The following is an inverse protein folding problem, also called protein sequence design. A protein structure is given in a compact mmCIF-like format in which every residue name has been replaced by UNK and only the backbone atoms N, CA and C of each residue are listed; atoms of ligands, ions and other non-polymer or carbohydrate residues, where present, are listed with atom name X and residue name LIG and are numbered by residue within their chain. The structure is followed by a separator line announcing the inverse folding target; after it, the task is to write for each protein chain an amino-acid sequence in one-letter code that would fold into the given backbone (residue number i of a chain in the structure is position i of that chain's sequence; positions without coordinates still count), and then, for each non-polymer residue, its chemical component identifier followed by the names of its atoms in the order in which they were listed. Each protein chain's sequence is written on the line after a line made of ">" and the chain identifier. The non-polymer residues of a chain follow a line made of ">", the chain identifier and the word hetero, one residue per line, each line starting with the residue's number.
data_IF_158234313290
#
_entry.id   IF_158234313290
#
_cell.length_a   1.000
_cell.length_b   1.000
_cell.length_c   1.000
_cell.angle_alpha   90.00
_cell.angle_beta   90.00
_cell.angle_gamma   90.00
#
_symmetry.space_group_name_H-M   'P 1'
#
loop_
_entity.id
_entity.type
_entity.pdbx_description
1 polymer ?
#
# COMPACT_ATOMS: atom_id res chain seq x y z
N UNK A 1 -1.11 15.79 6.89
CA UNK A 1 -1.48 14.83 6.95
C UNK A 1 -0.09 13.91 5.43
N UNK A 2 0.56 13.11 5.62
CA UNK A 2 1.66 13.01 4.24
C UNK A 2 0.83 11.60 3.80
N UNK A 3 1.24 11.52 2.75
CA UNK A 3 0.59 10.41 2.21
C UNK A 3 2.06 9.43 1.85
N UNK A 4 2.08 8.58 2.27
CA UNK A 4 3.51 7.48 1.93
C UNK A 4 3.38 6.54 0.43
N UNK A 5 4.23 6.95 -0.43
CA UNK A 5 3.79 5.67 -1.79
C UNK A 5 5.35 5.22 -1.59
N UNK A 6 4.86 3.39 -1.08
CA UNK A 6 6.16 2.69 -1.72
C UNK A 6 5.54 1.77 -2.46
N UNK A 7 6.64 1.28 -3.52
CA UNK A 7 6.66 -0.17 -4.22
C UNK A 7 7.20 0.08 -5.48
N UNK A 8 7.59 -1.27 -5.96
CA UNK A 8 8.41 -0.92 -7.30
C UNK A 8 7.52 -0.62 -8.76
N UNK A 9 5.92 -0.27 -7.90
CA UNK A 9 5.29 -0.01 -9.30
C UNK A 9 4.40 1.48 -8.88
N UNK A 10 3.99 2.00 -9.93
CA UNK A 10 3.65 3.50 -9.28
C UNK A 10 1.91 3.57 -9.19
N UNK A 11 1.74 2.91 -7.80
CA UNK A 11 0.18 2.90 -7.60
C UNK A 11 -0.30 4.56 -7.51
N UNK A 12 -1.07 5.27 -8.34
CA UNK A 12 -1.45 6.08 -8.58
C UNK A 12 -3.09 5.92 -7.68
N UNK A 13 -3.62 4.96 -7.78
CA UNK A 13 -4.63 4.58 -6.92
C UNK A 13 -4.28 4.68 -5.24
N UNK A 14 -3.04 4.14 -5.08
CA UNK A 14 -2.91 5.00 -3.47
C UNK A 14 -2.75 6.37 -3.15
N UNK A 15 -2.57 7.05 -4.06
CA UNK A 15 -2.51 8.63 -3.79
C UNK A 15 -3.79 9.16 -3.64
N UNK A 16 -5.04 8.60 -4.48
CA UNK A 16 -7.07 8.35 -4.29
C UNK A 16 -7.04 8.25 -3.21
N UNK A 17 -6.72 6.80 -2.68
CA UNK A 17 -7.43 6.23 -1.58
C UNK A 17 -6.85 6.56 -0.37
N UNK A 18 -5.83 7.44 -0.24
CA UNK A 18 -5.06 8.10 1.34
C UNK A 18 -5.90 9.79 0.73
N UNK A 19 -5.67 10.60 -0.32
CA UNK A 19 -5.87 11.57 -0.10
C UNK A 19 -7.13 12.28 -0.02
N UNK A 20 -8.14 11.22 -0.95
CA UNK A 20 -9.28 11.55 -0.79
C UNK A 20 -10.40 11.63 0.81
N UNK A 21 -10.28 10.62 1.65
CA UNK A 21 -10.94 10.56 3.02
C UNK A 21 -10.05 11.29 3.74
N UNK A 22 -8.50 11.54 3.27
CA UNK A 22 -8.32 13.15 4.26
C UNK A 22 -8.90 14.00 3.70
N UNK A 23 -9.13 14.73 2.56
CA UNK A 23 -9.86 15.62 1.90
C UNK A 23 -11.63 15.98 2.46
N UNK A 24 -12.10 14.45 3.05
CA UNK A 24 -13.55 14.58 3.33
C UNK A 24 -13.53 14.96 4.56
N UNK A 25 -12.42 14.19 5.42
CA UNK A 25 -12.42 14.69 6.67
C UNK A 25 -11.83 15.67 7.46
N UNK A 26 -11.39 16.90 5.91
CA UNK A 26 -11.28 18.49 6.33
C UNK A 26 -9.69 18.47 6.66
N UNK A 27 -9.08 17.56 5.85
CA UNK A 27 -7.76 17.83 6.57
C UNK A 27 -7.39 19.10 5.48
N UNK A 28 -6.59 20.07 5.70
CA UNK A 28 -6.04 21.17 4.94
C UNK A 28 -5.42 20.99 4.55
N UNK A 29 -4.22 20.63 4.66
CA UNK A 29 -2.46 20.38 4.15
C UNK A 29 -2.29 19.12 4.07
N UNK A 30 -2.19 18.59 2.83
CA UNK A 30 -1.66 16.71 2.15
C UNK A 30 -0.43 17.44 1.58
N UNK A 31 0.45 16.44 1.99
CA UNK A 31 1.74 16.78 1.42
C UNK A 31 1.87 14.80 0.96
N UNK A 32 2.89 14.69 -0.28
CA UNK A 32 3.29 13.57 -0.60
C UNK A 32 4.50 13.27 -0.79
N UNK A 33 5.27 11.97 -0.11
CA UNK A 33 6.53 11.41 -0.10
C UNK A 33 6.52 9.80 -0.89
N UNK A 34 7.50 9.91 -1.98
CA UNK A 34 7.34 8.95 -2.82
C UNK A 34 9.10 8.66 -3.28
N UNK A 35 9.52 7.51 -3.69
CA UNK A 35 10.64 7.11 -4.02
C UNK A 35 10.84 7.71 -5.52
N UNK A 36 11.69 8.38 -5.82
CA UNK A 36 11.67 8.59 -7.50
C UNK A 36 13.17 7.55 -8.51
N UNK A 37 12.45 7.25 -9.37
CA UNK A 37 13.23 5.95 -10.20
C UNK A 37 13.62 7.50 -11.10
N UNK A 38 15.43 7.46 -10.99
CA UNK A 38 16.12 7.80 -11.85
C UNK A 38 16.05 9.58 -11.81
N UNK A 39 15.47 9.97 -10.78
CA UNK A 39 15.16 11.34 -10.10
C UNK A 39 13.67 11.99 -10.84
N UNK A 40 12.78 11.09 -11.46
CA UNK A 40 11.69 10.78 -11.79
C UNK A 40 10.52 10.24 -11.10
N UNK A 41 9.18 10.97 -11.33
CA UNK A 41 8.07 9.97 -10.26
C UNK A 41 7.45 10.56 -11.23
N UNK A 42 6.15 9.28 -11.85
CA UNK A 42 5.42 8.73 -12.65
C UNK A 42 4.40 10.07 -13.30
N UNK A 43 4.02 10.84 -14.08
CA UNK A 43 3.31 11.24 -14.58
C UNK A 43 1.92 11.06 -13.84
N UNK A 44 1.50 9.96 -14.00
CA UNK A 44 0.28 9.65 -13.19
C UNK A 44 0.29 10.25 -11.67
N UNK A 45 1.09 10.05 -10.92
CA UNK A 45 0.58 10.00 -9.59
C UNK A 45 0.75 11.42 -9.45
N UNK A 46 1.77 12.39 -10.33
CA UNK A 46 1.63 13.97 -9.99
C UNK A 46 0.52 14.27 -11.14
N UNK A 47 -0.15 13.86 -11.61
CA UNK A 47 -1.72 14.44 -12.04
C UNK A 47 -2.40 14.11 -10.82
N UNK A 48 -2.37 12.78 -10.60
CA UNK A 48 -3.59 12.48 -9.15
C UNK A 48 -3.00 13.47 -8.04
N UNK A 49 -1.79 13.45 -7.37
CA UNK A 49 -2.03 14.18 -6.50
C UNK A 49 -2.17 15.94 -6.76
N UNK A 50 -2.30 16.46 -7.72
CA UNK A 50 -2.40 17.70 -8.11
C UNK A 50 -4.11 17.98 -8.25
N UNK A 51 -4.56 16.28 -8.53
CA UNK A 51 -6.35 16.47 -8.58
C UNK A 51 -6.41 16.73 -7.22
N UNK A 52 -5.87 16.23 -6.12
CA UNK A 52 -6.42 16.30 -4.52
C UNK A 52 -5.54 17.28 -3.56
N UNK A 53 -5.22 18.33 -4.49
CA UNK A 53 -4.62 19.66 -4.08
C UNK A 53 -3.46 19.11 -3.04
N UNK A 54 -2.57 17.99 -3.40
CA UNK A 54 -1.63 17.89 -2.59
C UNK A 54 -0.53 19.02 -2.79
N UNK A 55 -0.07 20.03 -1.51
CA UNK A 55 0.81 20.84 -1.45
C UNK A 55 2.07 20.75 -1.95
N UNK A 56 2.57 19.58 -1.85
CA UNK A 56 4.22 19.03 -1.61
C UNK A 56 4.68 18.25 -2.51
N UNK A 57 5.01 17.38 -2.89
CA UNK A 57 5.77 16.22 -3.40
C UNK A 57 7.30 16.04 -3.10
N UNK A 58 7.30 15.17 -1.93
CA UNK A 58 8.81 14.60 -2.09
C UNK A 58 8.99 13.59 -2.15
N UNK A 59 10.51 14.04 -2.85
CA UNK A 59 11.07 12.71 -3.92
C UNK A 59 11.99 12.19 -3.43
N UNK A 60 11.45 11.51 -2.03
CA UNK A 60 11.84 10.88 -0.95
C UNK A 60 10.88 9.48 -0.44
N UNK A 61 11.37 8.38 0.11
CA UNK A 61 10.50 7.38 0.39
C UNK A 61 11.57 6.28 1.47
N UNK A 62 11.03 5.35 1.82
CA UNK A 62 11.55 4.73 2.92
C UNK A 62 11.20 5.22 4.59
N UNK A 63 12.41 4.60 5.34
CA UNK A 63 12.49 5.12 6.85
C UNK A 63 12.70 6.56 7.31
N UNK A 64 13.75 6.71 6.60
CA UNK A 64 14.49 8.44 6.60
C UNK A 64 12.93 9.26 6.38
N UNK A 65 12.27 8.96 5.29
CA UNK A 65 11.10 10.11 5.04
C UNK A 65 10.03 9.94 5.87
N UNK A 66 9.98 9.12 6.80
CA UNK A 66 9.12 8.72 8.33
C UNK A 66 9.92 10.06 9.16
N UNK A 67 11.05 9.65 9.16
CA UNK A 67 11.60 10.00 10.73
C UNK A 67 11.73 11.45 10.05
N UNK A 68 12.15 12.45 8.55
CA UNK A 68 11.99 13.67 8.24
C UNK A 68 10.81 14.09 8.52
N UNK A 69 9.75 14.13 8.29
CA UNK A 69 7.71 13.92 8.65
C UNK A 69 7.68 13.95 9.41
N UNK A 70 7.84 13.38 10.80
CA UNK A 70 7.54 13.08 12.15
C UNK A 70 8.24 14.22 12.86
N UNK A 71 9.57 14.46 13.04
CA UNK A 71 10.29 15.56 13.72
C UNK A 71 10.71 16.72 12.50
N UNK A 72 10.16 16.61 11.62
CA UNK A 72 10.80 17.94 10.32
C UNK A 72 12.49 17.91 10.56
N UNK A 73 12.49 18.77 9.26
CA UNK A 73 14.08 19.13 9.13
C UNK A 73 14.04 20.72 8.44
N UNK A 74 15.19 21.26 7.98
CA UNK A 74 14.96 22.51 7.04
C UNK A 74 14.34 22.59 5.62
N UNK A 75 14.59 20.96 5.23
CA UNK A 75 13.80 20.90 3.97
C UNK A 75 12.29 20.19 3.86
N UNK A 76 11.57 19.55 5.17
CA UNK A 76 10.75 18.22 5.39
C UNK A 76 9.85 19.29 6.73
N UNK A 77 8.61 19.57 6.04
CA UNK A 77 7.74 20.05 7.23
C UNK A 77 7.21 19.22 8.22
N UNK A 78 7.15 19.45 9.42
CA UNK A 78 6.59 18.43 10.48
C UNK A 78 4.97 18.36 10.43
N UNK A 79 4.81 17.17 10.14
CA UNK A 79 3.17 16.79 10.35
C UNK A 79 2.41 15.91 11.48
N UNK A 80 1.41 16.00 11.64
CA UNK A 80 0.69 15.87 12.70
C UNK A 80 0.08 14.05 12.38
N UNK A 81 -0.09 14.06 10.98
CA UNK A 81 -0.11 12.64 10.84
C UNK A 81 0.37 11.92 9.77
N UNK A 82 0.85 10.21 9.67
CA UNK A 82 1.49 9.75 8.54
C UNK A 82 0.39 8.81 8.04
N UNK A 83 0.31 8.40 6.76
CA UNK A 83 -0.82 7.37 6.08
C UNK A 83 -0.07 7.12 5.22
N UNK A 84 -0.39 5.85 4.76
CA UNK A 84 -0.35 5.46 3.63
C UNK A 84 0.84 3.35 3.95
N UNK A 85 0.59 2.75 3.09
CA UNK A 85 1.40 2.06 2.96
C UNK A 85 3.05 2.16 2.88
N UNK A 86 3.71 0.85 2.65
CA UNK A 86 5.13 0.65 2.59
C UNK A 86 5.67 -0.59 3.15
N UNK A 87 6.89 -0.45 2.69
CA UNK A 87 7.34 -2.15 3.07
C UNK A 87 8.21 -2.24 4.57
N UNK A 88 8.64 -2.97 5.10
CA UNK A 88 8.52 -3.46 6.39
C UNK A 88 9.67 -2.21 6.88
N UNK A 89 10.90 -1.51 6.37
CA UNK A 89 11.29 -0.68 6.70
C UNK A 89 10.87 0.58 6.99
N UNK A 90 9.25 0.72 5.87
CA UNK A 90 8.54 1.95 6.26
C UNK A 90 7.95 1.40 7.69
N UNK A 91 6.78 0.12 7.67
CA UNK A 91 6.43 -0.23 8.88
C UNK A 91 6.91 -0.07 10.57
N UNK A 92 8.51 -0.42 9.94
CA UNK A 92 9.29 -0.47 11.56
C UNK A 92 9.42 1.41 12.00
N UNK A 93 9.29 1.94 11.08
CA UNK A 93 9.98 3.42 11.22
C UNK A 93 8.59 4.24 11.84
N UNK A 94 7.29 3.54 11.25
CA UNK A 94 6.22 4.46 11.39
C UNK A 94 6.23 3.78 12.93
N UNK A 95 6.28 2.37 13.44
CA UNK A 95 6.53 2.49 14.61
C UNK A 95 7.49 2.91 15.58
N UNK A 96 8.32 3.11 14.73
CA UNK A 96 9.11 3.67 16.27
C UNK A 96 9.04 5.40 16.26
N UNK A 97 8.24 6.13 15.25
CA UNK A 97 7.47 7.10 15.48
C UNK A 97 6.57 7.75 16.01
N UNK A 98 5.75 6.18 16.23
CA UNK A 98 4.42 6.02 16.78
C UNK A 98 4.01 6.59 18.03
N UNK A 99 3.60 7.89 18.70
CA UNK A 99 3.20 8.55 19.41
C UNK A 99 4.22 10.25 19.79
N UNK A 100 4.98 10.32 18.73
CA UNK A 100 5.65 11.60 18.32
C UNK A 100 4.75 12.09 16.97
N UNK A 101 4.32 11.64 16.22
CA UNK A 101 3.31 11.11 15.36
C UNK A 101 2.17 10.66 15.28
N UNK A 102 0.93 11.00 14.88
CA UNK A 102 -0.10 9.70 14.48
C UNK A 102 0.36 9.05 13.14
N UNK A 103 0.36 8.10 13.37
CA UNK A 103 -0.16 7.00 12.12
C UNK A 103 -1.51 6.36 11.20
N UNK A 104 -1.45 5.71 10.55
CA UNK A 104 -2.90 4.79 10.75
C UNK A 104 -2.63 3.48 11.17
N UNK A 105 -1.32 2.57 10.55
CA UNK A 105 -1.05 1.14 11.04
C UNK A 105 0.29 1.50 10.70
N UNK A 106 0.53 -0.13 11.74
CA UNK A 106 1.89 -1.04 11.39
C UNK A 106 1.71 -2.32 10.64
N UNK A 107 1.39 -1.74 9.11
CA UNK A 107 1.43 -3.12 8.16
C UNK A 107 2.54 -3.74 7.90
N UNK A 108 2.53 -5.53 8.15
CA UNK A 108 3.10 -6.00 7.38
C UNK A 108 2.50 -6.37 6.14
N UNK A 109 3.84 -7.66 5.38
CA UNK A 109 3.07 -8.14 4.16
C UNK A 109 1.08 -8.30 4.53
N UNK A 110 0.60 -8.17 3.50
CA UNK A 110 -0.86 -8.55 3.10
C UNK A 110 -0.98 -10.04 3.39
N UNK A 111 -1.71 -10.56 4.02
CA UNK A 111 -2.44 -12.05 3.74
C UNK A 111 -3.79 -12.09 2.98
N UNK A 112 -4.56 -12.87 2.40
CA UNK A 112 -5.64 -13.34 1.89
C UNK A 112 -5.82 -14.46 2.96
N UNK A 113 -6.74 -14.94 3.39
CA UNK A 113 -7.67 -16.09 3.14
C UNK A 113 -9.10 -16.03 2.64
N UNK A 114 -9.06 -17.01 1.83
CA UNK A 114 -10.85 -17.50 1.30
C UNK A 114 -10.79 -18.69 1.77
N UNK A 115 -12.16 -18.63 2.21
CA UNK A 115 -12.96 -19.49 2.88
C UNK A 115 -14.15 -19.80 1.88
N UNK A 116 -14.20 -21.13 1.17
CA UNK A 116 -14.66 -21.77 -0.02
C UNK A 116 -15.53 -22.67 0.68
N UNK A 117 -16.82 -22.87 -0.24
CA UNK A 117 -17.82 -24.64 -0.31
C UNK A 117 -17.26 -24.87 -1.65
N UNK A 118 -17.87 -26.11 -1.57
CA UNK A 118 -18.36 -26.84 -2.83
C UNK A 118 -18.73 -26.37 -4.14
N UNK A 119 -19.14 -25.17 -3.66
CA UNK A 119 -20.18 -24.28 -4.89
C UNK A 119 -19.38 -23.31 -5.25
N UNK A 120 -18.42 -23.13 -5.07
CA UNK A 120 -17.31 -22.02 -5.29
C UNK A 120 -16.58 -22.43 -6.52
N UNK A 121 -16.56 -20.90 -7.27
CA UNK A 121 -15.95 -21.10 -8.88
C UNK A 121 -14.45 -21.09 -8.52
N UNK A 122 -13.45 -22.38 -8.83
CA UNK A 122 -12.06 -22.42 -8.85
C UNK A 122 -11.18 -21.64 -9.50
N UNK A 123 -11.61 -20.59 -10.31
CA UNK A 123 -11.15 -19.81 -11.56
C UNK A 123 -11.21 -18.54 -10.91
N UNK A 124 -12.14 -17.68 -10.05
CA UNK A 124 -12.66 -16.93 -9.49
C UNK A 124 -11.40 -17.02 -7.86
N UNK A 125 -11.26 -18.22 -7.51
CA UNK A 125 -10.51 -18.09 -6.50
C UNK A 125 -9.20 -18.20 -6.63
N UNK A 126 -8.93 -18.63 -7.70
CA UNK A 126 -7.29 -18.88 -8.20
C UNK A 126 -7.04 -17.67 -8.68
N UNK A 127 -7.98 -16.43 -9.57
CA UNK A 127 -7.71 -15.04 -9.46
C UNK A 127 -7.53 -14.23 -8.85
N UNK A 128 -7.89 -14.73 -7.44
CA UNK A 128 -8.03 -13.60 -6.15
C UNK A 128 -7.07 -14.29 -5.07
N UNK A 129 -6.30 -15.54 -4.94
CA UNK A 129 -5.35 -16.13 -4.49
C UNK A 129 -3.59 -15.63 -5.09
N UNK A 130 -3.98 -14.90 -6.60
CA UNK A 130 -2.70 -14.43 -7.16
C UNK A 130 -2.93 -13.10 -7.25
N UNK A 131 -4.06 -12.71 -7.20
CA UNK A 131 -3.89 -11.11 -6.84
C UNK A 131 -3.24 -10.72 -5.38
N UNK A 132 -3.28 -11.28 -4.52
CA UNK A 132 -2.88 -11.49 -3.29
C UNK A 132 -0.93 -11.67 -3.73
N UNK A 133 -0.75 -13.04 -4.27
CA UNK A 133 0.38 -13.22 -3.82
C UNK A 133 1.18 -12.45 -4.76
N UNK A 134 1.19 -11.69 -5.67
CA UNK A 134 1.62 -10.74 -6.47
C UNK A 134 2.52 -9.40 -6.47
N UNK A 135 1.93 -9.08 -4.82
CA UNK A 135 1.74 -7.74 -4.30
C UNK A 135 3.22 -8.06 -3.45
N UNK A 136 3.83 -9.26 -2.88
CA UNK A 136 5.34 -9.30 -2.38
C UNK A 136 5.57 -10.71 -1.94
N UNK A 137 6.70 -10.88 -2.44
CA UNK A 137 7.15 -12.07 -2.05
C UNK A 137 6.88 -12.67 -0.48
N UNK A 138 6.71 -11.68 0.41
CA UNK A 138 5.98 -12.31 1.38
C UNK A 138 4.54 -12.44 2.07
N UNK A 139 4.49 -12.35 0.64
CA UNK A 139 2.88 -12.68 0.63
C UNK A 139 1.98 -13.55 0.85
N UNK A 140 0.93 -13.80 1.86
CA UNK A 140 0.40 -15.00 1.85
C UNK A 140 -1.17 -15.54 1.16
N UNK A 141 -1.09 -16.54 0.71
CA UNK A 141 -2.31 -16.37 -0.08
C UNK A 141 -3.30 -17.68 0.14
N UNK A 142 -3.92 -18.13 1.75
CA UNK A 142 -4.56 -19.25 1.72
C UNK A 142 -6.01 -19.39 1.24
N UNK A 143 -6.46 -20.49 0.78
CA UNK A 143 -7.50 -21.41 0.83
C UNK A 143 -7.97 -22.36 1.94
N UNK A 144 -9.43 -22.20 2.26
CA UNK A 144 -9.93 -22.63 3.45
C UNK A 144 -11.16 -23.77 2.69
N UNK A 145 -11.10 -24.89 2.49
CA UNK A 145 -11.89 -25.34 2.07
C UNK A 145 -12.23 -26.91 2.99
N UNK A 146 -13.86 -27.47 3.23
CA UNK A 146 -13.90 -28.33 3.69
C UNK A 146 -14.15 -29.57 2.30
N UNK A 147 -14.01 -29.51 1.13
CA UNK A 147 -13.84 -30.12 0.01
C UNK A 147 -13.18 -30.36 -1.02
N UNK A 148 -12.42 -31.28 -0.32
CA UNK A 148 -10.95 -31.88 -1.21
C UNK A 148 -11.15 -31.64 -2.64
N UNK A 149 -11.88 -32.05 -3.02
CA UNK A 149 -11.92 -31.80 -4.82
C UNK A 149 -11.48 -30.48 -5.40
N UNK A 150 -11.84 -29.04 -4.63
CA UNK A 150 -11.83 -27.81 -4.68
C UNK A 150 -10.55 -27.51 -4.78
N UNK A 151 -9.72 -28.06 -3.76
CA UNK A 151 -8.47 -27.85 -3.61
C UNK A 151 -7.74 -28.38 -4.97
N UNK A 152 -7.62 -29.46 -5.41
CA UNK A 152 -7.29 -29.67 -6.91
C UNK A 152 -7.45 -28.66 -8.25
N UNK A 153 -8.74 -28.93 -8.07
CA UNK A 153 -9.23 -27.58 -9.05
C UNK A 153 -8.72 -26.09 -9.63
N UNK A 154 -8.71 -25.79 -8.17
CA UNK A 154 -7.82 -24.33 -7.90
C UNK A 154 -6.63 -24.39 -7.99
N UNK A 155 -6.05 -25.52 -7.45
CA UNK A 155 -4.82 -25.87 -7.89
C UNK A 155 -4.18 -25.87 -9.67
N UNK A 156 -4.68 -26.65 -10.26
CA UNK A 156 -5.36 -26.74 -12.02
C UNK A 156 -5.74 -25.27 -12.24
N UNK A 157 -6.71 -24.67 -11.39
CA UNK A 157 -7.07 -23.02 -12.38
C UNK A 157 -5.98 -22.22 -12.18
N UNK A 158 -4.81 -22.42 -11.02
CA UNK A 158 -3.24 -21.71 -10.35
C UNK A 158 -2.67 -21.69 -11.06
N UNK A 159 -1.91 -22.68 -12.28
CA UNK A 159 -0.92 -23.33 -13.10
C UNK A 159 -1.42 -22.92 -14.25
N UNK A 160 -2.92 -22.60 -14.87
CA UNK A 160 -3.26 -21.99 -16.26
C UNK A 160 -3.47 -20.89 -16.32
N UNK A 161 -3.38 -19.69 -15.15
CA UNK A 161 -3.30 -18.65 -15.16
C UNK A 161 -1.89 -17.77 -14.70
N UNK A 162 -0.93 -18.68 -14.32
CA UNK A 162 0.19 -18.20 -13.78
C UNK A 162 1.02 -18.53 -15.80
N UNK A 163 0.44 -19.07 -16.10
CA UNK A 163 1.20 -19.39 -17.30
C UNK A 163 0.92 -18.41 -18.55
#
# INVERSE_FOLDING_TARGET
>A
MVCVLWGTASYTITVLMNCIPAIVAGVKNIYLTTPSLNSKINPAVIYAAKKCGVKKIYKTGGAHSIAALAYGTKKFIKVDKIVGPGNAFVACAKKEVFGDVGIDMVAGPSEVSIVADKYADPDLIAADLIAQAEHDVNAQSILITAYSKLITLVAFSLRKQIN
#
